data_IF_407707809811
#
_entry.id   IF_407707809811
#
_cell.length_a   1.000
_cell.length_b   1.000
_cell.length_c   1.000
_cell.angle_alpha   90.00
_cell.angle_beta   90.00
_cell.angle_gamma   90.00
#
_symmetry.space_group_name_H-M   'P 1'
#
loop_
_entity.id
_entity.type
_entity.pdbx_description
1 polymer ?
#
# COMPACT_ATOMS: atom_id res chain seq x y z
N UNK A 1 -8.03 1.96 13.56
CA UNK A 1 -7.82 2.15 12.59
C UNK A 1 -7.10 3.22 11.85
N UNK A 2 -6.76 3.43 10.88
CA UNK A 2 -5.95 4.32 10.08
C UNK A 2 -6.15 4.21 8.27
N UNK A 3 -6.36 5.61 8.07
CA UNK A 3 -7.02 5.46 6.63
C UNK A 3 -5.91 6.61 6.29
N UNK A 4 -5.36 6.09 5.08
CA UNK A 4 -4.24 7.26 4.45
C UNK A 4 -4.58 7.49 2.58
N UNK A 5 -4.97 8.12 1.92
CA UNK A 5 -4.79 8.97 0.75
C UNK A 5 -3.61 9.15 -0.05
N UNK A 6 -2.89 8.44 -1.37
CA UNK A 6 -1.69 8.88 -1.48
C UNK A 6 -2.20 8.78 -3.28
N UNK A 7 -1.41 9.84 -3.89
CA UNK A 7 -1.42 9.93 -5.45
C UNK A 7 -0.02 9.56 -5.99
N UNK A 8 0.08 8.14 -6.34
CA UNK A 8 0.69 7.67 -6.54
C UNK A 8 1.92 8.59 -8.18
N UNK A 9 3.08 9.04 -7.74
CA UNK A 9 3.83 9.98 -8.94
C UNK A 9 4.85 9.45 -9.48
N UNK A 10 5.25 8.18 -9.35
CA UNK A 10 6.12 6.68 -10.09
C UNK A 10 5.31 6.28 -11.47
N UNK A 11 6.29 6.52 -12.20
CA UNK A 11 5.26 6.51 -14.14
C UNK A 11 5.02 4.66 -14.05
N UNK A 12 5.35 3.59 -12.93
CA UNK A 12 5.35 2.62 -13.51
C UNK A 12 4.51 2.23 -11.99
N UNK A 13 3.96 3.51 -11.23
CA UNK A 13 2.80 2.88 -10.35
C UNK A 13 3.36 1.82 -9.15
N UNK A 14 2.02 0.86 -8.14
CA UNK A 14 2.79 0.15 -7.61
C UNK A 14 2.85 -1.04 -8.26
N UNK A 15 4.13 -1.10 -9.41
CA UNK A 15 4.14 -2.42 -10.00
C UNK A 15 5.34 -3.16 -9.04
N UNK A 16 6.15 -4.31 -9.36
CA UNK A 16 6.49 -5.15 -8.84
C UNK A 16 7.41 -4.76 -7.74
N UNK A 17 8.16 -4.14 -8.21
CA UNK A 17 9.44 -3.32 -6.86
C UNK A 17 8.39 -2.94 -5.78
N UNK A 18 7.54 -1.24 -6.15
CA UNK A 18 7.05 -0.82 -4.59
C UNK A 18 6.20 -2.37 -4.20
N UNK A 19 5.66 -3.15 -4.98
CA UNK A 19 4.41 -3.78 -4.51
C UNK A 19 5.80 -4.72 -3.53
N UNK A 20 6.41 -5.54 -3.87
CA UNK A 20 7.39 -6.36 -2.80
C UNK A 20 8.11 -5.62 -1.99
N UNK A 21 8.25 -4.36 -1.80
CA UNK A 21 8.85 -3.45 -0.64
C UNK A 21 7.72 -3.63 -0.13
N UNK A 22 6.99 -2.85 -0.46
CA UNK A 22 5.74 -2.78 0.40
C UNK A 22 4.74 -4.37 0.91
N UNK A 23 5.01 -4.79 0.52
CA UNK A 23 4.42 -6.50 0.75
C UNK A 23 5.38 -6.70 1.97
N UNK A 24 6.71 -7.15 2.00
CA UNK A 24 7.69 -7.33 2.50
C UNK A 24 7.64 -6.21 4.27
N UNK A 25 7.16 -5.38 4.57
CA UNK A 25 7.33 -4.69 5.11
C UNK A 25 5.56 -4.84 5.31
N UNK A 26 4.83 -5.12 5.05
CA UNK A 26 3.27 -5.50 5.45
C UNK A 26 3.15 -6.89 6.22
N UNK A 27 4.14 -7.31 5.94
CA UNK A 27 4.19 -8.99 6.08
C UNK A 27 4.68 -9.26 7.52
N UNK A 28 5.40 -8.07 8.39
CA UNK A 28 5.45 -7.94 9.47
C UNK A 28 4.65 -7.35 10.67
N UNK A 29 4.04 -6.65 10.09
CA UNK A 29 2.62 -6.16 10.82
C UNK A 29 2.04 -7.24 10.96
N UNK A 30 1.41 -6.80 12.66
CA UNK A 30 0.31 -7.38 13.29
C UNK A 30 -1.57 -7.55 12.46
N UNK A 31 -1.48 -6.09 11.93
CA UNK A 31 -2.37 -5.33 11.28
C UNK A 31 -2.85 -5.89 10.23
N UNK A 32 -4.27 -5.69 9.81
CA UNK A 32 -4.95 -6.27 8.65
C UNK A 32 -4.32 -4.61 8.04
N UNK A 33 -3.91 -5.42 6.84
CA UNK A 33 -4.05 -3.87 5.96
C UNK A 33 -4.44 -4.07 4.31
N UNK A 34 -5.36 -3.19 3.87
CA UNK A 34 -6.26 -3.16 3.01
C UNK A 34 -5.65 -2.06 2.10
N UNK A 35 -5.66 -2.41 0.91
CA UNK A 35 -5.32 -1.39 -0.49
C UNK A 35 -5.91 -1.13 -1.15
N UNK A 36 -6.85 0.17 -1.63
CA UNK A 36 -7.88 0.32 -2.67
C UNK A 36 -7.74 1.45 -3.72
N UNK A 37 -7.56 1.30 -4.69
CA UNK A 37 -7.07 1.48 -5.63
C UNK A 37 -8.55 1.48 -6.96
N UNK A 38 -9.39 2.30 -7.77
CA UNK A 38 -10.25 2.26 -8.91
C UNK A 38 -11.49 0.99 -8.45
N UNK A 39 -11.75 1.44 -7.13
CA UNK A 39 -13.03 0.62 -6.23
C UNK A 39 -11.76 -0.73 -5.90
N UNK A 40 -10.97 -1.63 -6.33
CA UNK A 40 -10.58 -2.96 -5.89
C UNK A 40 -9.61 -2.41 -5.11
N UNK A 41 -9.70 -4.01 -4.79
CA UNK A 41 -9.21 -3.99 -3.02
C UNK A 41 -8.04 -5.31 -3.42
N UNK A 42 -6.74 -4.70 -2.45
CA UNK A 42 -5.76 -5.65 -2.09
C UNK A 42 -5.63 -6.20 -0.74
N UNK A 43 -4.79 -6.93 -0.98
CA UNK A 43 -4.19 -7.26 1.22
C UNK A 43 -2.62 -7.01 0.56
N UNK A 44 -2.19 -6.13 1.75
CA UNK A 44 -1.09 -5.30 1.57
C UNK A 44 0.25 -6.52 2.28
N UNK A 45 -0.12 -7.29 2.11
CA UNK A 45 0.70 -8.59 3.10
C UNK A 45 0.49 -10.02 1.60
N UNK A 46 0.16 -9.44 0.53
CA UNK A 46 0.08 -10.05 -0.74
C UNK A 46 0.53 -9.15 -2.32
N UNK A 47 1.65 -9.74 -2.64
CA UNK A 47 2.68 -8.83 -3.33
C UNK A 47 1.41 -9.38 -5.11
N UNK A 48 0.97 -10.19 -5.01
CA UNK A 48 0.06 -10.72 -6.09
C UNK A 48 -1.18 -9.64 -6.47
N UNK A 49 -1.49 -9.25 -5.06
CA UNK A 49 -2.71 -8.66 -4.92
C UNK A 49 -3.05 -7.25 -5.11
N UNK A 50 -1.31 -6.79 -4.92
CA UNK A 50 -1.19 -5.56 -4.91
C UNK A 50 -1.05 -5.22 -5.94
N UNK A 51 -0.30 -6.05 -7.04
CA UNK A 51 -0.01 -5.68 -8.45
C UNK A 51 -1.82 -5.75 -9.28
N UNK A 52 -2.42 -6.51 -8.88
CA UNK A 52 -3.39 -7.03 -9.58
C UNK A 52 -4.72 -5.68 -9.60
N UNK A 53 -3.99 -4.81 -8.00
CA UNK A 53 -5.22 -3.28 -8.95
C UNK A 53 -4.31 -2.35 -9.71
N UNK A 54 -3.79 -3.06 -10.44
CA UNK A 54 -3.12 -1.99 -11.60
C UNK A 54 -3.48 -0.57 -11.42
N UNK A 55 -2.63 -0.48 -10.40
CA UNK A 55 -2.50 1.44 -9.91
C UNK A 55 -1.13 1.87 -10.51
N UNK A 56 -1.51 3.06 -11.54
CA UNK A 56 -0.40 3.76 -12.13
C UNK A 56 -0.56 5.14 -11.81
N UNK A 57 0.55 5.64 -12.17
CA UNK A 57 0.85 7.60 -11.83
C UNK A 57 -0.68 7.78 -12.13
N UNK A 58 -0.62 8.82 -11.38
CA UNK A 58 -2.12 9.83 -10.69
C UNK A 58 -3.43 8.88 -10.36
N UNK A 59 -2.98 7.81 -10.06
CA UNK A 59 -4.37 7.05 -9.11
C UNK A 59 -3.78 7.20 -8.10
N UNK A 60 -5.11 7.59 -7.39
CA UNK A 60 -5.43 7.65 -6.15
C UNK A 60 -5.25 6.58 -5.13
N UNK A 61 -4.79 5.78 -3.79
CA UNK A 61 -4.36 4.41 -3.35
C UNK A 61 -4.68 5.06 -1.83
N UNK A 62 -5.71 3.96 -1.41
CA UNK A 62 -6.49 4.32 0.07
C UNK A 62 -5.64 3.36 0.59
N UNK A 63 -4.90 3.23 1.96
CA UNK A 63 -4.22 2.38 2.20
C UNK A 63 -5.32 2.56 3.93
N UNK A 64 -5.84 1.60 4.38
CA UNK A 64 -6.57 1.19 5.48
C UNK A 64 -6.13 -0.12 6.29
N UNK A 65 -5.40 0.75 7.79
CA UNK A 65 -4.61 -0.36 8.34
C UNK A 65 -5.76 -0.34 9.87
N UNK A 66 -5.36 -1.75 10.23
CA UNK A 66 -6.34 -1.90 11.49
C UNK A 66 -5.80 -2.73 12.25
N UNK A 67 -5.07 -2.70 13.57
CA UNK A 67 -4.90 -2.90 14.14
C UNK A 67 -4.08 -2.88 15.28
N UNK A 68 -3.13 -3.50 16.48
CA UNK A 68 -2.22 -2.77 17.48
C UNK A 68 -1.15 -2.63 17.08
N UNK A 69 -0.29 -1.90 15.71
CA UNK A 69 1.03 -1.58 15.53
C UNK A 69 0.18 -0.87 13.72
N UNK A 70 -1.09 -0.41 13.74
CA UNK A 70 -1.61 0.29 12.62
C UNK A 70 -0.59 1.59 12.29
N UNK A 71 -0.02 2.44 13.29
CA UNK A 71 0.75 3.52 13.40
C UNK A 71 1.69 3.39 12.61
N UNK A 72 2.32 2.53 13.52
CA UNK A 72 4.24 1.87 12.53
C UNK A 72 3.93 1.44 11.30
N UNK A 73 2.79 0.77 11.27
CA UNK A 73 2.72 0.53 9.37
C UNK A 73 2.32 1.10 8.45
N UNK A 74 1.43 2.32 9.14
CA UNK A 74 1.27 3.51 8.20
C UNK A 74 2.45 4.40 8.11
N UNK A 75 3.21 4.45 9.36
CA UNK A 75 4.31 5.30 8.56
C UNK A 75 5.57 5.00 7.42
N UNK A 76 5.09 3.46 7.54
CA UNK A 76 6.56 2.27 6.61
C UNK A 76 5.60 2.70 5.73
N UNK A 77 4.15 3.04 5.11
CA UNK A 77 3.67 3.42 4.00
C UNK A 77 3.79 4.67 3.58
N UNK A 78 4.09 5.63 4.53
CA UNK A 78 3.87 6.81 4.05
C UNK A 78 5.31 6.93 3.71
N UNK A 79 6.73 6.54 4.29
CA UNK A 79 8.08 6.04 3.62
C UNK A 79 8.25 5.71 2.17
N UNK A 80 7.75 4.63 2.01
CA UNK A 80 7.50 4.07 0.58
C UNK A 80 6.82 4.82 -0.39
N UNK A 81 5.51 5.48 0.11
CA UNK A 81 4.83 6.86 -1.02
C UNK A 81 5.49 7.78 -1.26
N UNK A 82 6.00 8.17 -0.29
CA UNK A 82 6.78 9.55 -0.80
C UNK A 82 8.43 9.41 -0.78
N UNK A 83 8.94 8.28 -1.34
CA UNK A 83 10.29 8.19 -1.90
C UNK A 83 9.89 8.59 -3.56
N UNK A 84 10.83 9.55 -3.94
CA UNK A 84 11.45 10.29 -5.23
C UNK A 84 11.50 8.67 -6.27
#
# INVERSE_FOLDING_TARGET
>A
MIERRFILKDEMGLHARPAAMLMMKMSKVLSRVEIICKGERADGKDAMSIMALDAVAGDEVVFCIEGPDEEEAMQAVELLMNQR
#
